data_IF_092418860979
#
_entry.id   IF_092418860979
#
_cell.length_a   1.000
_cell.length_b   1.000
_cell.length_c   1.000
_cell.angle_alpha   90.00
_cell.angle_beta   90.00
_cell.angle_gamma   90.00
#
_symmetry.space_group_name_H-M   'P 1'
#
loop_
_entity.id
_entity.type
_entity.pdbx_description
1 polymer ?
#
# COMPACT_ATOMS: atom_id res chain seq x y z
N UNK A 1 16.01 -1.11 -12.35
CA UNK A 1 15.21 -0.51 -13.02
C UNK A 1 14.74 -1.21 -14.74
N UNK A 2 13.39 -1.93 -15.09
CA UNK A 2 13.36 -3.05 -15.97
C UNK A 2 14.45 -2.42 -17.36
N UNK A 3 14.60 -3.54 -17.80
CA UNK A 3 15.82 -3.21 -19.36
C UNK A 3 15.10 -4.29 -20.22
N UNK A 4 14.24 -3.91 -20.57
CA UNK A 4 13.47 -3.96 -22.05
C UNK A 4 12.60 -3.19 -22.32
N UNK A 5 11.95 -2.81 -23.96
CA UNK A 5 11.52 -1.86 -24.44
C UNK A 5 10.00 -1.24 -23.61
N UNK A 6 10.41 0.11 -23.16
CA UNK A 6 9.76 0.45 -21.62
C UNK A 6 8.09 0.51 -22.20
N UNK A 7 7.83 0.89 -23.34
CA UNK A 7 6.80 1.23 -23.68
C UNK A 7 5.62 -0.06 -23.23
N UNK A 8 5.75 -1.23 -24.03
CA UNK A 8 4.90 -2.98 -24.09
C UNK A 8 5.25 -3.14 -22.54
N UNK A 9 5.42 -2.54 -21.26
CA UNK A 9 5.69 -2.69 -20.11
C UNK A 9 4.59 -1.75 -19.32
N UNK A 10 4.36 -0.64 -19.78
CA UNK A 10 3.58 0.14 -19.42
C UNK A 10 2.67 -0.15 -19.82
N UNK A 11 2.13 -0.67 -20.76
CA UNK A 11 0.87 -0.76 -21.74
C UNK A 11 0.33 -2.31 -21.15
N UNK A 12 0.74 -3.05 -20.87
CA UNK A 12 0.12 -4.81 -20.49
C UNK A 12 0.36 -3.89 -18.82
N UNK A 13 0.94 -3.29 -18.02
CA UNK A 13 0.10 -2.91 -16.46
C UNK A 13 -0.58 -1.97 -16.81
N UNK A 14 -1.24 -1.39 -17.71
CA UNK A 14 -2.30 -0.75 -17.63
C UNK A 14 -3.31 -1.74 -17.80
N UNK A 15 -2.95 -2.93 -19.01
CA UNK A 15 -4.23 -3.87 -18.73
C UNK A 15 -4.45 -4.35 -18.09
N UNK A 16 -3.48 -5.06 -16.96
CA UNK A 16 -3.77 -5.73 -15.90
C UNK A 16 -4.57 -4.58 -14.71
N UNK A 17 -4.35 -3.49 -15.06
CA UNK A 17 -5.05 -2.23 -14.07
C UNK A 17 -6.42 -2.43 -14.73
N UNK A 18 -6.92 -2.16 -15.82
CA UNK A 18 -8.09 -2.14 -16.40
C UNK A 18 -8.77 -3.54 -16.18
N UNK A 19 -7.91 -4.70 -15.71
CA UNK A 19 -8.64 -6.21 -16.22
C UNK A 19 -9.17 -6.00 -14.50
N UNK A 20 -8.48 -5.66 -13.22
CA UNK A 20 -8.74 -5.35 -11.95
C UNK A 20 -10.00 -4.49 -12.16
N UNK A 21 -10.07 -3.52 -12.64
CA UNK A 21 -11.36 -2.50 -12.48
C UNK A 21 -12.15 -3.50 -12.83
N UNK A 22 -12.12 -3.95 -14.21
CA UNK A 22 -13.37 -4.51 -15.39
C UNK A 22 -13.98 -5.85 -13.75
N UNK A 23 -13.33 -6.50 -13.38
CA UNK A 23 -13.43 -7.36 -12.27
C UNK A 23 -14.54 -6.95 -11.11
N UNK A 24 -13.87 -5.67 -10.57
CA UNK A 24 -14.64 -4.84 -9.99
C UNK A 24 -16.15 -4.25 -9.90
N UNK A 25 -16.10 -4.02 -11.54
CA UNK A 25 -17.49 -3.47 -12.18
C UNK A 25 -18.44 -4.84 -12.00
N UNK A 26 -17.60 -6.25 -12.77
CA UNK A 26 -18.63 -7.27 -12.53
C UNK A 26 -19.26 -7.76 -11.36
N UNK A 27 -18.04 -7.36 -10.12
CA UNK A 27 -18.83 -8.19 -8.51
C UNK A 27 -19.23 -6.76 -7.89
N UNK A 28 -19.65 -5.85 -9.04
CA UNK A 28 -20.87 -4.72 -9.12
C UNK A 28 -19.99 -3.83 -7.63
N UNK A 29 -18.78 -3.64 -7.96
CA UNK A 29 -18.01 -2.70 -6.45
C UNK A 29 -17.39 -1.60 -7.30
N UNK A 30 -17.50 -0.49 -6.24
CA UNK A 30 -16.73 0.68 -6.88
C UNK A 30 -15.23 0.81 -6.51
N UNK A 31 -14.82 0.39 -7.69
CA UNK A 31 -13.12 0.30 -7.76
C UNK A 31 -12.41 1.64 -7.08
N UNK A 32 -12.68 2.56 -7.35
CA UNK A 32 -12.68 4.09 -6.82
C UNK A 32 -12.75 3.91 -5.21
N UNK A 33 -14.07 3.66 -4.49
CA UNK A 33 -13.99 3.67 -3.43
C UNK A 33 -13.19 2.70 -3.02
N UNK A 34 -13.14 1.16 -3.17
CA UNK A 34 -12.23 0.53 -2.72
C UNK A 34 -11.11 0.64 -2.69
N UNK A 35 -10.65 1.08 -3.87
CA UNK A 35 -8.89 1.70 -3.24
C UNK A 35 -8.96 2.51 -2.83
N UNK A 36 -9.82 3.59 -2.32
CA UNK A 36 -9.57 5.04 -1.27
C UNK A 36 -9.43 4.59 0.00
N UNK A 37 -10.60 3.83 0.16
CA UNK A 37 -10.82 2.85 1.99
C UNK A 37 -9.02 1.54 2.23
N UNK A 38 -8.95 1.43 1.00
CA UNK A 38 -6.98 0.81 0.85
C UNK A 38 -6.27 1.96 1.37
N UNK A 39 -6.20 2.83 0.52
CA UNK A 39 -5.23 4.06 0.86
C UNK A 39 -5.45 4.17 2.18
N UNK A 40 -6.68 4.94 2.70
CA UNK A 40 -7.15 4.98 4.33
C UNK A 40 -6.01 3.60 5.28
N UNK A 41 -6.55 2.38 5.20
CA UNK A 41 -6.01 2.14 5.78
C UNK A 41 -4.29 1.88 5.79
N UNK A 42 -3.93 1.64 4.93
CA UNK A 42 -2.54 2.39 4.65
C UNK A 42 -1.93 3.54 5.57
N UNK A 43 -2.40 4.51 4.73
CA UNK A 43 -2.04 6.24 5.76
C UNK A 43 -2.12 5.43 7.10
N UNK A 44 -3.19 5.01 8.01
CA UNK A 44 -3.62 4.88 9.41
C UNK A 44 -2.48 4.47 9.64
N UNK A 45 -2.17 2.86 9.14
CA UNK A 45 -1.36 2.16 10.16
C UNK A 45 0.19 2.72 10.03
N UNK A 46 0.34 3.53 8.92
CA UNK A 46 1.76 4.35 8.19
C UNK A 46 2.23 5.40 9.69
N UNK A 47 0.91 5.91 9.86
CA UNK A 47 0.94 7.03 11.04
C UNK A 47 1.14 6.06 12.50
N UNK A 48 0.48 5.44 12.59
CA UNK A 48 0.77 4.05 13.84
C UNK A 48 2.41 4.10 14.09
N UNK A 49 3.06 2.94 13.14
CA UNK A 49 3.98 3.22 12.66
C UNK A 49 5.14 4.04 13.28
N UNK A 50 4.99 5.27 12.71
CA UNK A 50 5.65 6.79 12.64
C UNK A 50 5.99 7.16 14.23
N UNK A 51 4.71 7.18 14.65
CA UNK A 51 4.02 7.45 15.97
C UNK A 51 4.95 7.26 16.92
N UNK A 52 4.80 5.42 16.76
CA UNK A 52 5.80 4.31 17.81
C UNK A 52 7.17 4.32 17.53
N UNK A 53 7.33 4.55 16.35
CA UNK A 53 8.82 4.99 16.25
C UNK A 53 9.52 6.20 17.02
N UNK A 54 8.19 7.16 16.47
CA UNK A 54 9.02 8.74 17.54
C UNK A 54 8.84 8.36 19.66
N UNK A 55 8.19 7.92 19.77
CA UNK A 55 7.87 7.17 20.72
C UNK A 55 8.76 6.65 21.46
N UNK A 56 9.62 5.80 20.08
CA UNK A 56 10.88 5.42 21.04
C UNK A 56 11.93 5.87 21.23
N UNK A 57 11.83 7.14 20.33
CA UNK A 57 13.23 8.76 20.39
C UNK A 57 13.59 7.82 18.74
N UNK A 58 13.05 7.48 17.75
CA UNK A 58 13.68 6.34 16.62
C UNK A 58 12.75 7.63 15.53
N UNK A 59 13.82 7.92 14.41
CA UNK A 59 12.90 8.46 13.14
C UNK A 59 12.72 6.77 11.96
N UNK A 60 11.90 7.00 11.33
CA UNK A 60 12.01 6.48 9.82
C UNK A 60 13.05 5.65 9.23
N UNK A 61 13.55 6.88 8.66
CA UNK A 61 15.17 6.41 8.46
C UNK A 61 16.26 5.90 9.00
N UNK A 62 16.20 6.01 10.53
CA UNK A 62 17.08 5.08 11.46
C UNK A 62 16.15 3.49 11.34
N UNK A 63 15.38 3.41 11.22
CA UNK A 63 14.58 2.28 11.76
C UNK A 63 14.20 0.88 10.72
N UNK A 64 15.04 -0.38 10.94
CA UNK A 64 14.71 -1.49 9.77
C UNK A 64 13.53 -1.95 9.21
N UNK A 65 13.98 -2.65 8.10
CA UNK A 65 12.02 -3.12 7.61
C UNK A 65 11.53 -4.02 8.37
N UNK A 66 12.52 -4.75 9.65
CA UNK A 66 12.10 -5.47 10.16
C UNK A 66 11.36 -5.17 11.52
N UNK A 67 11.52 -3.69 11.98
CA UNK A 67 10.89 -3.25 13.07
C UNK A 67 9.87 -2.63 12.52
N UNK A 68 9.89 -1.91 11.17
CA UNK A 68 8.61 -1.46 10.45
C UNK A 68 7.54 -2.29 10.11
N UNK A 69 7.93 -3.63 9.90
CA UNK A 69 6.99 -4.70 9.80
C UNK A 69 6.25 -5.37 10.93
N UNK A 70 7.04 -5.18 12.34
CA UNK A 70 6.63 -5.10 13.41
C UNK A 70 5.94 -4.11 13.94
N UNK A 71 5.66 -3.07 13.57
CA UNK A 71 5.11 -2.09 14.30
C UNK A 71 3.66 -2.13 13.38
N UNK A 72 3.84 -2.63 11.89
CA UNK A 72 3.18 -2.34 10.53
C UNK A 72 1.94 -3.31 11.30
N UNK A 73 2.16 -4.39 11.79
CA UNK A 73 1.49 -5.70 11.98
C UNK A 73 0.49 -5.55 13.67
N UNK A 74 1.13 -4.49 14.21
CA UNK A 74 0.46 -4.15 15.22
C UNK A 74 -0.23 -3.02 14.88
N UNK A 75 -0.08 -2.64 13.98
CA UNK A 75 -1.31 -1.33 13.52
C UNK A 75 -2.51 -2.31 12.60
N UNK A 76 -2.01 -3.18 12.23
CA UNK A 76 -3.51 -4.06 11.80
C UNK A 76 -4.19 -4.58 12.80
N UNK A 77 -3.56 -4.97 14.20
CA UNK A 77 -4.29 -5.24 15.00
C UNK A 77 -4.95 -4.24 16.06
N UNK A 78 -4.71 -3.19 16.37
CA UNK A 78 -5.04 -1.95 16.46
C UNK A 78 -6.58 -1.40 16.39
N UNK A 79 -7.27 -2.45 16.15
CA UNK A 79 -8.86 -2.00 15.06
C UNK A 79 -9.41 -3.08 15.72
#
# INVERSE_FOLDING_TARGET
LVTGDAAPIKDEFGDMLFAVVNLGRHLRLDAEAALSGTNEKFRSRFHYVERELEASGRSLEQATLDEMETLWQQAKNAR
#
